data_IF_602161253714
#
_entry.id   IF_602161253714
#
_cell.length_a   1.000
_cell.length_b   1.000
_cell.length_c   1.000
_cell.angle_alpha   90.00
_cell.angle_beta   90.00
_cell.angle_gamma   90.00
#
_symmetry.space_group_name_H-M   'P 1'
#
loop_
_entity.id
_entity.type
_entity.pdbx_description
1 polymer ?
#
# COMPACT_ATOMS: atom_id res chain seq x y z
N UNK A 1 -25.19 14.06 -75.90
CA UNK A 1 -23.57 14.68 -75.87
C UNK A 1 -23.94 14.97 -74.11
N UNK A 2 -23.27 14.52 -73.54
CA UNK A 2 -22.92 14.41 -71.77
C UNK A 2 -24.04 14.37 -70.73
N UNK A 3 -24.06 13.28 -70.09
CA UNK A 3 -23.42 13.15 -69.00
C UNK A 3 -24.51 13.53 -67.69
N UNK A 4 -25.30 12.61 -67.28
CA UNK A 4 -25.15 11.76 -65.57
C UNK A 4 -24.44 12.52 -64.79
N UNK A 5 -24.96 12.40 -63.74
CA UNK A 5 -25.59 11.59 -62.60
C UNK A 5 -26.08 12.18 -61.46
N UNK A 6 -27.23 11.85 -60.14
CA UNK A 6 -27.53 12.78 -59.45
C UNK A 6 -26.36 13.06 -58.24
N UNK A 7 -26.73 13.85 -57.01
CA UNK A 7 -26.31 14.06 -55.62
C UNK A 7 -26.46 13.14 -54.96
N UNK A 8 -25.77 12.63 -54.28
CA UNK A 8 -26.31 11.20 -53.20
C UNK A 8 -25.46 11.85 -51.83
N UNK A 9 -25.75 11.86 -50.28
CA UNK A 9 -25.90 12.60 -48.90
C UNK A 9 -24.04 11.67 -48.67
N UNK A 10 -23.63 12.47 -48.00
CA UNK A 10 -22.79 11.90 -46.70
C UNK A 10 -23.16 12.83 -45.62
N UNK A 11 -23.29 11.66 -44.50
CA UNK A 11 -23.60 11.95 -43.37
C UNK A 11 -22.51 11.07 -42.85
N UNK A 12 -21.15 12.09 -41.91
CA UNK A 12 -19.89 11.19 -41.03
C UNK A 12 -20.50 11.02 -39.93
N UNK A 13 -20.49 9.73 -39.94
CA UNK A 13 -20.37 8.70 -38.60
C UNK A 13 -18.83 8.74 -37.89
N UNK A 14 -18.22 9.59 -37.34
CA UNK A 14 -17.59 9.73 -36.26
C UNK A 14 -17.08 7.89 -35.24
N UNK A 15 -16.71 7.59 -36.04
CA UNK A 15 -16.30 6.15 -34.93
C UNK A 15 -14.72 6.34 -34.00
N UNK A 16 -15.01 6.78 -32.94
CA UNK A 16 -14.15 6.58 -32.22
C UNK A 16 -13.29 5.42 -31.80
N UNK A 17 -12.26 5.40 -32.85
CA UNK A 17 -11.27 3.80 -32.55
C UNK A 17 -10.61 4.09 -31.11
N UNK A 18 -10.91 3.46 -30.08
CA UNK A 18 -10.04 3.19 -28.86
C UNK A 18 -8.71 2.50 -29.13
N UNK A 19 -7.68 2.88 -29.69
CA UNK A 19 -6.58 2.22 -29.45
C UNK A 19 -6.10 1.05 -28.17
N UNK A 20 -6.59 -0.06 -28.07
CA UNK A 20 -6.23 -1.19 -27.45
C UNK A 20 -5.15 -1.58 -27.54
N UNK A 21 -3.94 -1.46 -26.91
CA UNK A 21 -2.66 -1.73 -26.56
C UNK A 21 -2.32 -2.75 -26.34
N UNK A 22 -2.47 -3.97 -27.22
CA UNK A 22 -2.26 -5.44 -26.72
C UNK A 22 -0.79 -5.64 -26.33
N UNK A 23 -0.85 -6.00 -24.95
CA UNK A 23 -0.51 -6.42 -23.74
C UNK A 23 0.34 -7.58 -24.05
N UNK A 24 1.94 -8.09 -24.91
CA UNK A 24 2.16 -9.17 -24.70
C UNK A 24 2.36 -9.76 -23.09
N UNK A 25 1.74 -11.36 -23.29
CA UNK A 25 1.51 -12.04 -21.95
C UNK A 25 3.27 -12.34 -21.75
N UNK A 26 4.15 -11.17 -21.26
CA UNK A 26 5.12 -11.85 -20.54
C UNK A 26 5.19 -12.57 -19.18
N UNK A 27 5.82 -13.71 -19.40
CA UNK A 27 5.81 -14.90 -17.90
C UNK A 27 5.84 -13.77 -16.49
N UNK A 28 5.29 -13.93 -15.79
CA UNK A 28 5.61 -13.75 -14.51
C UNK A 28 6.77 -13.73 -14.18
N UNK A 29 7.87 -12.85 -14.15
CA UNK A 29 8.90 -12.97 -13.40
C UNK A 29 8.54 -12.66 -11.77
N UNK A 30 9.03 -13.72 -10.96
CA UNK A 30 9.09 -13.71 -9.32
C UNK A 30 8.83 -12.16 -8.94
N UNK A 31 7.76 -12.12 -8.14
CA UNK A 31 7.61 -11.00 -7.52
C UNK A 31 9.00 -10.67 -6.72
N UNK A 32 9.13 -9.15 -6.27
CA UNK A 32 10.15 -8.71 -5.63
C UNK A 32 10.05 -7.86 -4.60
N UNK A 33 10.23 -7.89 -3.35
CA UNK A 33 9.87 -7.51 -2.35
C UNK A 33 10.85 -7.13 -1.40
N UNK A 34 10.70 -6.40 -0.45
CA UNK A 34 11.37 -6.20 0.83
C UNK A 34 10.45 -5.40 2.01
N UNK A 35 10.68 -5.84 2.84
CA UNK A 35 10.18 -4.66 4.02
C UNK A 35 11.34 -5.01 5.72
N UNK A 36 11.09 -3.72 5.79
CA UNK A 36 11.86 -3.37 7.00
C UNK A 36 11.48 -2.41 7.98
N UNK A 37 11.98 -2.71 9.39
CA UNK A 37 11.80 -1.70 10.47
C UNK A 37 12.87 -0.39 10.51
N UNK A 38 12.42 0.74 11.00
CA UNK A 38 13.75 1.77 11.01
C UNK A 38 13.51 2.26 12.66
N UNK A 39 14.09 1.07 13.00
CA UNK A 39 14.11 1.70 14.70
C UNK A 39 15.10 3.32 15.32
N UNK A 40 15.72 3.33 14.47
CA UNK A 40 16.55 4.53 14.68
C UNK A 40 16.80 5.13 13.37
N UNK A 41 16.23 6.23 13.34
CA UNK A 41 15.78 7.19 11.92
C UNK A 41 17.15 8.01 11.95
N UNK A 42 17.97 8.01 12.91
CA UNK A 42 19.24 9.08 13.27
C UNK A 42 20.72 8.66 12.79
N UNK A 43 20.61 7.79 12.45
CA UNK A 43 22.57 6.58 11.75
C UNK A 43 22.74 7.81 10.55
N UNK A 44 24.12 8.18 10.77
CA UNK A 44 24.75 9.37 9.78
C UNK A 44 25.00 8.81 8.46
N UNK A 45 25.70 7.17 8.63
CA UNK A 45 25.70 6.58 7.93
C UNK A 45 24.94 5.20 7.13
N UNK A 46 25.30 4.34 6.12
CA UNK A 46 24.67 3.33 5.32
C UNK A 46 24.47 2.11 6.69
N UNK A 47 23.48 1.44 7.51
CA UNK A 47 23.75 1.67 8.87
C UNK A 47 22.20 0.14 8.38
N UNK A 48 22.92 -1.52 8.56
CA UNK A 48 22.13 -2.41 8.63
C UNK A 48 21.16 -2.02 9.51
N UNK A 49 19.56 -2.19 9.27
CA UNK A 49 18.47 -1.88 9.45
C UNK A 49 18.46 -3.27 11.02
N UNK A 50 17.10 -2.97 11.85
CA UNK A 50 17.13 -3.82 12.72
C UNK A 50 17.13 -5.52 11.98
N UNK A 51 17.54 -6.64 12.27
CA UNK A 51 17.76 -8.10 11.27
C UNK A 51 16.68 -8.80 11.71
N UNK A 52 16.10 -8.51 13.03
CA UNK A 52 14.62 -9.22 13.36
C UNK A 52 13.98 -8.71 12.64
N UNK A 53 13.23 -7.80 12.08
CA UNK A 53 12.51 -7.12 11.83
C UNK A 53 12.89 -6.49 10.09
N UNK A 54 13.63 -7.23 9.23
CA UNK A 54 13.17 -7.33 7.94
C UNK A 54 13.42 -8.56 7.10
N UNK A 55 12.84 -8.50 5.52
CA UNK A 55 13.02 -9.34 4.90
C UNK A 55 12.62 -8.75 3.23
N UNK A 56 13.37 -9.88 2.44
CA UNK A 56 12.90 -9.68 1.24
C UNK A 56 13.42 -11.00 0.01
N UNK A 57 12.99 -10.62 -1.03
CA UNK A 57 13.06 -11.96 -2.07
C UNK A 57 14.53 -11.96 -1.99
N UNK A 58 15.21 -11.14 -2.04
CA UNK A 58 16.88 -10.45 -1.95
C UNK A 58 17.28 -12.28 -1.67
N UNK A 59 17.05 -12.80 -0.17
CA UNK A 59 17.30 -14.14 0.86
C UNK A 59 17.41 -14.70 0.35
N UNK A 60 16.70 -15.46 -0.47
CA UNK A 60 16.73 -16.71 -1.22
C UNK A 60 18.10 -16.92 -2.02
N UNK A 61 18.59 -15.92 -2.92
CA UNK A 61 19.53 -15.78 -3.02
C UNK A 61 20.87 -15.28 -2.86
N UNK A 62 20.66 -14.23 -2.01
CA UNK A 62 21.69 -13.76 -1.33
C UNK A 62 21.38 -13.46 0.18
N UNK A 63 21.65 -14.57 0.91
CA UNK A 63 21.66 -14.97 2.23
C UNK A 63 22.25 -13.76 3.57
N UNK A 64 22.99 -13.55 2.83
CA UNK A 64 23.83 -12.39 3.78
C UNK A 64 23.60 -11.02 3.60
N UNK A 65 22.80 -10.84 2.33
CA UNK A 65 22.54 -9.41 2.48
C UNK A 65 21.53 -8.92 3.17
N UNK A 66 21.86 -7.80 3.67
CA UNK A 66 20.66 -7.13 4.70
C UNK A 66 20.41 -5.73 3.86
N UNK A 67 19.12 -5.22 4.11
CA UNK A 67 18.52 -4.02 4.24
C UNK A 67 19.31 -2.74 5.30
N UNK A 68 19.91 -1.83 4.66
CA UNK A 68 20.39 -0.60 5.54
C UNK A 68 19.53 0.61 5.17
N UNK A 69 20.06 1.37 6.10
CA UNK A 69 19.53 3.10 6.29
C UNK A 69 20.09 4.09 6.40
N UNK A 70 20.02 5.09 5.81
CA UNK A 70 20.71 6.11 6.13
C UNK A 70 19.97 7.53 6.23
N UNK A 71 19.95 8.14 7.22
CA UNK A 71 19.62 9.34 7.44
C UNK A 71 20.22 11.01 6.11
N UNK A 72 19.32 11.56 5.85
CA UNK A 72 19.89 12.49 5.10
C UNK A 72 19.45 13.62 5.56
N UNK A 73 18.18 14.19 6.39
CA UNK A 73 18.06 15.33 6.83
C UNK A 73 16.75 15.27 7.80
N UNK A 74 16.57 15.88 8.98
CA UNK A 74 15.68 15.93 9.69
C UNK A 74 14.55 15.45 9.38
N UNK A 75 14.26 14.27 9.62
CA UNK A 75 12.95 13.57 9.19
C UNK A 75 12.60 13.01 7.90
N UNK A 76 13.73 12.85 7.48
CA UNK A 76 14.37 12.27 6.33
C UNK A 76 15.18 11.05 5.54
N UNK A 77 14.78 10.01 5.72
CA UNK A 77 15.59 8.66 5.42
C UNK A 77 15.40 7.77 4.79
N UNK A 78 16.70 7.32 4.26
CA UNK A 78 16.71 6.57 2.78
C UNK A 78 16.97 4.88 3.48
N UNK A 79 16.12 4.26 2.85
CA UNK A 79 16.37 2.81 3.29
C UNK A 79 16.38 2.05 1.92
N UNK A 80 17.50 1.11 1.73
CA UNK A 80 17.60 0.38 1.02
C UNK A 80 17.60 -1.21 0.93
N UNK A 81 16.95 -1.78 -0.20
CA UNK A 81 16.67 -3.20 0.03
C UNK A 81 17.82 -3.97 -1.53
N UNK A 82 18.60 -4.41 -0.82
CA UNK A 82 19.33 -5.20 -1.33
C UNK A 82 18.74 -5.92 -2.84
N UNK A 83 19.38 -6.14 -4.00
CA UNK A 83 19.28 -7.32 -5.12
C UNK A 83 17.76 -7.58 -5.52
N UNK A 84 16.68 -6.02 -4.92
CA UNK A 84 15.77 -5.68 -5.69
C UNK A 84 14.96 -5.20 -6.55
N UNK A 85 16.15 -3.80 -7.04
CA UNK A 85 16.18 -3.21 -7.87
C UNK A 85 14.73 -3.08 -9.08
N UNK A 86 14.29 -2.43 -9.32
CA UNK A 86 13.43 -2.88 -10.45
C UNK A 86 12.83 -1.18 -11.14
N UNK A 87 14.09 -0.63 -11.32
CA UNK A 87 14.04 0.48 -12.38
C UNK A 87 13.16 1.85 -11.15
N UNK A 88 12.09 2.16 -11.88
CA UNK A 88 10.58 3.07 -11.40
C UNK A 88 9.63 2.40 -11.01
N UNK A 89 9.74 1.19 -11.03
CA UNK A 89 8.81 0.10 -11.03
C UNK A 89 8.21 -0.04 -9.20
N UNK A 90 7.06 -0.67 -9.42
CA UNK A 90 6.88 -1.28 -7.66
C UNK A 90 6.18 -0.29 -6.99
N UNK A 91 5.62 -0.43 -5.73
CA UNK A 91 4.73 0.86 -4.62
C UNK A 91 5.40 0.24 -3.14
N UNK A 92 6.24 1.48 -3.19
CA UNK A 92 6.47 1.47 -1.44
C UNK A 92 5.13 1.91 -0.98
N UNK A 93 5.29 1.52 0.98
CA UNK A 93 3.96 1.28 1.91
C UNK A 93 5.08 1.92 3.02
N UNK A 94 4.65 2.79 3.46
CA UNK A 94 5.18 3.47 4.97
C UNK A 94 3.88 3.30 6.34
N UNK A 95 4.14 2.41 7.36
CA UNK A 95 3.20 2.88 8.72
C UNK A 95 4.47 3.51 9.60
N UNK A 96 4.28 4.72 10.48
CA UNK A 96 4.71 4.95 11.71
C UNK A 96 4.66 4.16 12.72
N UNK A 97 6.04 4.06 13.35
CA UNK A 97 6.25 3.19 14.80
C UNK A 97 6.19 4.18 15.64
N UNK A 98 5.03 5.07 16.51
CA UNK A 98 5.30 5.59 17.45
C UNK A 98 3.91 5.73 17.85
N UNK A 99 3.97 6.13 19.30
CA UNK A 99 2.55 6.71 19.71
C UNK A 99 1.99 8.56 20.05
N UNK A 100 2.98 9.60 19.40
CA UNK A 100 2.81 10.63 19.47
C UNK A 100 2.35 11.79 18.36
N UNK A 101 1.23 10.31 17.38
CA UNK A 101 1.09 10.75 16.14
C UNK A 101 1.65 11.64 14.85
N UNK A 102 3.22 10.92 14.90
CA UNK A 102 3.78 11.18 13.75
C UNK A 102 3.24 10.86 12.17
N UNK A 103 3.23 10.87 10.99
CA UNK A 103 3.40 10.14 9.80
C UNK A 103 4.01 10.28 9.39
N UNK A 104 4.20 9.55 8.08
CA UNK A 104 5.37 9.56 6.76
C UNK A 104 4.82 9.39 5.58
N UNK A 105 5.36 9.38 4.82
CA UNK A 105 5.40 9.78 3.20
C UNK A 105 6.72 9.14 2.46
N UNK A 106 6.29 9.24 1.51
CA UNK A 106 7.05 8.39 0.47
C UNK A 106 7.84 9.74 -0.49
N UNK A 107 8.64 9.88 -0.68
CA UNK A 107 9.47 11.27 -1.57
C UNK A 107 9.31 11.02 -2.67
N UNK A 108 9.97 9.35 -2.92
CA UNK A 108 10.58 9.19 -3.73
C UNK A 108 11.23 7.23 -3.57
N UNK A 109 10.87 6.04 -5.01
CA UNK A 109 11.52 4.94 -4.56
C UNK A 109 12.59 5.13 -6.06
N UNK A 110 13.63 4.54 -6.22
CA UNK A 110 14.30 3.89 -7.41
C UNK A 110 15.30 3.27 -7.15
N UNK A 111 15.51 2.44 -8.38
CA UNK A 111 17.03 1.27 -8.50
C UNK A 111 18.28 2.38 -8.04
N UNK A 112 19.09 1.85 -7.43
CA UNK A 112 20.74 2.28 -7.84
C UNK A 112 21.79 0.91 -7.65
N UNK A 113 22.11 0.41 -8.66
CA UNK A 113 22.72 -0.64 -9.34
C UNK A 113 21.32 -1.69 -9.20
N UNK A 114 22.24 -2.75 -8.21
CA UNK A 114 20.92 -3.80 -8.14
C UNK A 114 19.77 -3.92 -7.25
N UNK A 115 20.14 -2.35 -6.34
CA UNK A 115 19.03 -2.34 -5.15
C UNK A 115 18.09 -1.31 -5.57
N UNK A 116 17.70 -1.73 -4.58
CA UNK A 116 15.79 -0.85 -4.32
C UNK A 116 15.89 -0.03 -3.73
N UNK A 117 16.10 1.81 -3.53
CA UNK A 117 16.07 2.79 -2.44
C UNK A 117 14.71 3.47 -2.28
N UNK A 118 14.40 3.41 -0.76
CA UNK A 118 13.00 4.24 -0.71
C UNK A 118 13.09 5.10 -0.11
N UNK A 119 13.07 6.47 -0.20
CA UNK A 119 12.97 7.72 0.34
C UNK A 119 12.05 8.19 0.80
N UNK A 120 11.70 7.96 2.64
CA UNK A 120 10.88 8.24 3.04
C UNK A 120 11.03 9.87 4.23
N UNK A 121 9.84 10.43 4.07
CA UNK A 121 9.62 11.26 4.94
C UNK A 121 8.79 11.37 5.86
N UNK A 122 9.36 11.65 7.35
CA UNK A 122 8.36 11.66 8.63
C UNK A 122 7.99 13.56 9.11
N UNK A 123 7.39 13.36 9.71
CA UNK A 123 6.27 14.47 9.98
C UNK A 123 5.66 13.90 11.63
N UNK A 124 6.09 15.24 12.48
CA UNK A 124 4.81 15.17 13.83
C UNK A 124 3.68 16.07 13.49
N UNK A 125 2.74 15.78 14.30
CA UNK A 125 1.54 16.63 14.05
C UNK A 125 1.81 18.10 14.10
N UNK A 126 1.00 18.35 13.05
CA UNK A 126 1.13 20.16 12.13
C UNK A 126 2.81 20.29 11.74
N UNK A 127 3.27 18.96 10.96
CA UNK A 127 3.57 18.92 9.48
C UNK A 127 5.15 19.53 9.50
N UNK A 128 5.97 19.70 10.65
CA UNK A 128 6.95 19.84 11.13
C UNK A 128 7.97 18.47 11.01
N UNK A 129 8.84 18.60 9.99
CA UNK A 129 9.87 17.12 9.93
C UNK A 129 10.34 16.52 10.93
N UNK A 130 10.43 15.30 11.65
CA UNK A 130 10.95 15.10 12.56
C UNK A 130 11.18 13.10 12.31
N UNK A 131 12.54 13.09 12.95
CA UNK A 131 13.04 11.49 12.89
C UNK A 131 12.17 10.96 13.63
N UNK A 132 11.24 9.85 12.78
CA UNK A 132 10.28 9.31 13.85
C UNK A 132 10.57 7.62 13.12
N UNK A 133 10.30 6.61 14.11
CA UNK A 133 10.55 5.35 13.62
C UNK A 133 9.32 4.79 12.92
N UNK A 134 9.66 3.84 11.59
CA UNK A 134 8.72 3.42 10.87
C UNK A 134 8.62 2.05 10.47
N UNK A 135 7.90 1.38 9.82
CA UNK A 135 8.18 0.24 9.40
C UNK A 135 7.92 0.70 7.47
N UNK A 136 8.19 -0.33 6.77
CA UNK A 136 8.16 0.22 5.42
C UNK A 136 8.52 -1.02 4.35
N UNK A 137 7.85 -1.37 3.36
CA UNK A 137 7.26 -2.02 3.00
C UNK A 137 7.53 -1.82 1.12
N UNK A 138 8.41 -2.18 0.38
CA UNK A 138 8.08 -2.25 -1.33
C UNK A 138 7.54 -3.18 -2.08
N UNK A 139 6.79 -3.23 -3.04
CA UNK A 139 6.72 -4.08 -3.75
C UNK A 139 6.67 -4.21 -5.24
N UNK A 140 6.67 -5.16 -6.19
CA UNK A 140 6.75 -5.26 -7.63
C UNK A 140 6.38 -6.36 -8.12
N UNK A 141 5.22 -6.62 -8.92
CA UNK A 141 4.67 -7.75 -9.52
C UNK A 141 4.65 -7.62 -11.10
N UNK A 142 4.57 -8.64 -11.76
CA UNK A 142 4.40 -8.57 -13.11
C UNK A 142 3.62 -10.11 -13.05
N UNK A 143 3.34 -10.33 -14.64
CA UNK A 143 2.22 -11.13 -15.48
C UNK A 143 1.10 -11.23 -14.87
N UNK A 144 0.35 -11.99 -15.78
CA UNK A 144 -1.12 -12.41 -15.39
C UNK A 144 -1.09 -13.88 -14.89
N UNK A 145 -2.06 -13.60 -13.81
CA UNK A 145 -1.92 -15.06 -12.26
C UNK A 145 -2.71 -15.62 -12.61
N UNK A 146 -2.90 -17.35 -12.59
CA UNK A 146 -4.06 -18.00 -12.62
C UNK A 146 -5.56 -17.95 -11.75
N UNK A 147 -6.51 -18.03 -12.63
CA UNK A 147 -7.65 -17.94 -11.81
C UNK A 147 -7.87 -18.44 -10.45
N UNK A 148 -7.88 -18.09 -9.33
CA UNK A 148 -8.20 -18.51 -7.77
C UNK A 148 -6.81 -18.50 -7.34
N UNK A 149 -5.90 -17.93 -7.39
CA UNK A 149 -4.16 -17.55 -7.20
C UNK A 149 -4.20 -16.23 -5.59
N UNK A 150 -5.41 -16.07 -5.65
CA UNK A 150 -5.91 -14.91 -4.56
C UNK A 150 -5.80 -13.70 -5.61
N UNK A 151 -6.15 -12.16 -4.86
CA UNK A 151 -5.96 -11.40 -6.05
C UNK A 151 -5.38 -10.36 -5.50
N UNK A 152 -4.25 -9.67 -6.46
CA UNK A 152 -3.79 -8.47 -6.14
C UNK A 152 -3.45 -7.49 -7.38
N UNK A 153 -3.67 -6.48 -6.85
CA UNK A 153 -3.24 -5.01 -7.54
C UNK A 153 -2.76 -4.06 -6.93
N UNK A 154 -2.05 -3.02 -7.71
CA UNK A 154 -1.46 -1.52 -6.85
C UNK A 154 -1.33 -0.67 -8.28
N UNK A 155 -1.11 0.21 -7.66
CA UNK A 155 -0.91 1.57 -8.72
C UNK A 155 -0.15 2.93 -7.77
N UNK A 156 0.61 3.34 -8.58
CA UNK A 156 0.97 4.82 -8.15
C UNK A 156 0.17 5.13 -9.50
N UNK A 157 -0.45 6.84 -8.36
CA UNK A 157 -1.16 7.98 -9.20
C UNK A 157 -1.54 9.23 -8.12
N UNK A 158 -2.84 9.73 -8.82
CA UNK A 158 -2.96 10.87 -7.99
C UNK A 158 -2.90 12.32 -9.21
N UNK A 159 -2.34 13.23 -8.86
CA UNK A 159 -2.06 14.54 -8.79
C UNK A 159 -1.63 13.91 -10.20
N UNK A 160 -0.51 13.20 -10.56
CA UNK A 160 -0.05 13.11 -11.76
C UNK A 160 -0.50 12.75 -12.60
N UNK A 161 -1.76 12.15 -12.51
CA UNK A 161 -2.65 11.17 -13.53
C UNK A 161 -2.22 9.48 -13.25
N UNK A 162 -2.47 8.58 -13.80
CA UNK A 162 -1.80 7.23 -13.40
C UNK A 162 -0.54 6.86 -13.77
N UNK A 163 0.16 6.88 -13.22
CA UNK A 163 2.11 6.38 -13.05
C UNK A 163 2.34 5.54 -13.57
N UNK A 164 1.40 4.63 -12.90
CA UNK A 164 2.35 2.40 -12.79
C UNK A 164 0.80 1.88 -12.18
N UNK A 165 0.90 0.91 -12.56
CA UNK A 165 -0.03 0.04 -12.68
C UNK A 165 0.11 -1.35 -12.34
N UNK A 166 -0.27 -2.18 -11.85
CA UNK A 166 -0.47 -3.98 -12.29
C UNK A 166 -1.54 -4.12 -11.45
N UNK A 167 -2.14 -5.11 -12.06
CA UNK A 167 -3.00 -6.25 -12.16
C UNK A 167 -2.64 -7.50 -12.24
N UNK A 168 -3.07 -8.65 -11.12
CA UNK A 168 -2.50 -9.65 -11.14
C UNK A 168 -4.06 -10.69 -12.30
N UNK A 169 -4.87 -9.60 -12.68
CA UNK A 169 -6.28 -10.23 -13.66
C UNK A 169 -5.68 -9.91 -14.83
N UNK A 170 -4.96 -8.88 -15.74
CA UNK A 170 -4.30 -8.60 -16.37
C UNK A 170 -5.01 -7.15 -16.98
N UNK A 171 -6.48 -7.07 -16.30
CA UNK A 171 -7.42 -5.39 -16.22
C UNK A 171 -6.90 -4.40 -16.18
N UNK A 172 -6.88 -3.27 -17.19
CA UNK A 172 -6.57 -1.99 -16.91
C UNK A 172 -7.06 -1.74 -15.59
N UNK A 173 -5.76 -0.60 -14.38
CA UNK A 173 -6.28 0.32 -13.63
C UNK A 173 -6.40 1.35 -14.00
N UNK A 174 -7.71 1.84 -13.17
CA UNK A 174 -7.62 3.30 -14.01
C UNK A 174 -7.96 4.15 -12.28
N UNK A 175 -7.77 5.56 -12.40
CA UNK A 175 -7.97 6.70 -11.27
C UNK A 175 -8.32 7.84 -11.80
N UNK A 176 -8.99 8.51 -10.90
CA UNK A 176 -9.74 9.77 -11.45
C UNK A 176 -9.63 10.83 -10.41
N UNK A 177 -10.04 12.06 -10.62
CA UNK A 177 -10.31 13.14 -10.01
C UNK A 177 -11.71 13.03 -9.31
N UNK A 178 -12.47 13.15 -8.17
CA UNK A 178 -13.58 13.48 -7.40
C UNK A 178 -13.61 14.91 -7.03
N UNK A 179 -12.70 15.96 -6.34
CA UNK A 179 -12.36 17.03 -6.05
C UNK A 179 -11.02 16.96 -5.40
N UNK A 180 -10.78 17.94 -4.93
CA UNK A 180 -9.31 18.24 -4.48
C UNK A 180 -8.83 17.48 -3.12
N UNK A 181 -7.93 16.84 -3.50
CA UNK A 181 -7.36 15.55 -2.54
C UNK A 181 -8.45 14.03 -2.32
N UNK A 182 -9.60 14.23 -3.38
CA UNK A 182 -10.48 12.64 -3.25
C UNK A 182 -10.31 12.22 -4.94
N UNK A 183 -9.87 11.05 -4.47
CA UNK A 183 -9.29 10.05 -5.88
C UNK A 183 -10.51 8.64 -6.27
N UNK A 184 -10.83 8.26 -6.89
CA UNK A 184 -11.82 7.48 -7.39
C UNK A 184 -10.63 6.41 -8.19
N UNK A 185 -10.51 5.49 -7.47
CA UNK A 185 -9.65 3.86 -8.41
C UNK A 185 -10.35 2.97 -8.86
N UNK A 186 -9.81 2.48 -9.96
CA UNK A 186 -10.86 1.12 -10.36
C UNK A 186 -9.70 0.18 -10.73
N UNK A 187 -10.08 -0.89 -9.63
CA UNK A 187 -9.45 -2.15 -9.78
C UNK A 187 -10.21 -3.16 -10.55
N UNK A 188 -10.14 -3.77 -11.55
CA UNK A 188 -11.00 -4.28 -12.23
C UNK A 188 -10.86 -6.12 -11.99
N UNK A 189 -11.69 -6.79 -11.76
CA UNK A 189 -11.69 -8.28 -11.82
C UNK A 189 -10.97 -8.47 -10.81
N UNK A 190 -10.83 -7.69 -9.50
CA UNK A 190 -9.97 -8.51 -8.44
C UNK A 190 -10.79 -8.72 -7.23
N UNK A 191 -11.89 -7.95 -7.59
CA UNK A 191 -13.01 -8.04 -6.03
C UNK A 191 -13.57 -9.52 -6.11
N UNK A 192 -14.65 -9.96 -5.27
CA UNK A 192 -15.88 -10.36 -5.40
C UNK A 192 -16.75 -10.13 -5.23
N UNK A 193 -17.68 -10.52 -6.02
CA UNK A 193 -19.00 -9.97 -6.24
C UNK A 193 -20.24 -9.85 -5.17
N UNK A 194 -20.38 -8.55 -5.11
CA UNK A 194 -21.47 -8.15 -3.97
C UNK A 194 -20.91 -8.54 -2.68
N UNK A 195 -19.71 -8.79 -2.58
CA UNK A 195 -18.87 -8.86 -0.90
C UNK A 195 -17.53 -8.47 -1.01
N UNK A 196 -17.14 -7.72 -0.21
CA UNK A 196 -15.95 -6.87 0.09
C UNK A 196 -15.04 -7.93 0.53
N UNK A 197 -13.88 -8.32 0.20
CA UNK A 197 -12.92 -9.07 0.35
C UNK A 197 -11.52 -8.27 0.79
N UNK A 198 -10.32 -9.46 1.23
CA UNK A 198 -8.94 -8.98 1.51
C UNK A 198 -8.63 -7.35 1.72
N UNK A 199 -7.78 -6.56 1.63
CA UNK A 199 -6.84 -5.64 2.33
C UNK A 199 -6.91 -4.27 1.50
N UNK A 200 -6.41 -3.69 1.70
CA UNK A 200 -5.68 -1.69 0.99
C UNK A 200 -4.67 -1.27 1.84
N UNK A 201 -3.59 -1.04 1.58
CA UNK A 201 -2.95 0.02 1.92
C UNK A 201 -2.55 1.54 0.90
N UNK A 202 -2.35 2.24 1.52
CA UNK A 202 -2.23 3.45 0.99
C UNK A 202 -1.07 4.66 1.63
N UNK A 203 -0.02 5.46 0.73
CA UNK A 203 0.48 5.93 1.45
C UNK A 203 0.79 6.98 0.60
N UNK A 204 1.21 8.23 0.66
CA UNK A 204 1.04 9.49 0.43
C UNK A 204 2.75 9.55 -0.36
N UNK A 205 2.38 10.22 -1.56
CA UNK A 205 4.28 10.11 -2.27
C UNK A 205 4.19 11.73 -2.78
N UNK A 206 5.40 12.34 -2.06
CA UNK A 206 5.48 13.96 -1.84
C UNK A 206 6.44 14.49 -2.20
N UNK A 207 7.24 14.59 -3.24
CA UNK A 207 8.50 14.82 -3.76
C UNK A 207 9.05 16.42 -3.50
N UNK A 208 8.30 17.28 -2.91
CA UNK A 208 8.50 18.45 -2.47
C UNK A 208 8.62 18.95 -1.34
N UNK A 209 8.31 17.57 -0.33
CA UNK A 209 8.48 17.49 1.41
C UNK A 209 7.56 18.60 2.13
N UNK A 210 6.32 18.82 1.30
CA UNK A 210 4.97 18.96 2.05
C UNK A 210 4.42 18.30 2.45
N UNK A 211 3.92 18.25 4.04
CA UNK A 211 3.60 17.32 4.46
C UNK A 211 2.07 16.90 4.01
N UNK A 212 2.05 15.49 3.27
CA UNK A 212 0.82 14.67 3.06
C UNK A 212 0.24 13.59 3.48
N UNK A 213 -0.89 13.23 3.46
CA UNK A 213 -1.19 11.78 4.15
C UNK A 213 -2.06 11.70 3.03
N UNK A 214 -2.25 9.88 2.76
CA UNK A 214 -3.25 9.48 2.06
C UNK A 214 -4.08 8.30 2.58
N UNK A 215 -5.01 8.24 2.65
CA UNK A 215 -5.85 7.11 3.37
C UNK A 215 -6.85 6.64 2.02
N UNK A 216 -7.61 5.58 2.95
CA UNK A 216 -8.67 4.86 2.00
C UNK A 216 -9.93 5.96 2.64
N UNK A 217 -10.75 6.55 2.08
CA UNK A 217 -11.76 6.70 2.64
C UNK A 217 -12.94 5.51 2.39
N UNK A 218 -13.69 5.06 1.75
CA UNK A 218 -14.43 3.63 2.07
C UNK A 218 -13.33 3.18 0.11
N UNK A 219 -14.36 1.99 0.40
CA UNK A 219 -13.90 1.10 -1.07
C UNK A 219 -15.52 0.13 -1.05
N UNK A 220 -15.91 -0.62 -2.28
CA UNK A 220 -16.89 -1.18 -2.77
C UNK A 220 -16.76 -2.48 -3.74
N UNK A 221 -17.21 -3.40 -3.55
CA UNK A 221 -17.48 -4.22 -4.58
C UNK A 221 -18.43 -4.15 -5.48
N UNK A 222 -18.18 -3.83 -7.12
CA UNK A 222 -19.32 -3.57 -8.14
C UNK A 222 -18.97 -4.60 -9.32
N UNK A 223 -19.89 -5.25 -9.15
CA UNK A 223 -19.49 -7.05 -9.85
C UNK A 223 -18.09 -6.94 -9.43
N UNK A 224 -17.01 -8.12 -10.09
CA UNK A 224 -15.98 -8.40 -9.93
C UNK A 224 -14.79 -6.85 -9.65
N UNK A 225 -15.34 -6.31 -10.01
CA UNK A 225 -14.74 -5.11 -10.13
C UNK A 225 -14.42 -4.58 -8.30
N UNK A 226 -13.22 -3.51 -8.00
CA UNK A 226 -13.05 -3.24 -6.51
C UNK A 226 -12.83 -1.54 -7.26
N UNK A 227 -14.05 -0.92 -6.71
CA UNK A 227 -14.10 0.65 -6.42
C UNK A 227 -13.54 1.48 -5.11
N UNK A 228 -12.22 2.14 -4.91
CA UNK A 228 -11.63 2.40 -4.05
C UNK A 228 -11.90 3.85 -4.03
N UNK A 229 -11.82 4.64 -3.06
CA UNK A 229 -11.79 5.98 -2.54
C UNK A 229 -10.64 6.20 -1.83
N UNK A 230 -9.53 7.33 -2.18
CA UNK A 230 -8.70 7.54 -1.96
C UNK A 230 -8.59 8.86 -1.44
N UNK A 231 -8.76 9.31 -0.04
CA UNK A 231 -8.94 10.70 0.08
C UNK A 231 -7.04 11.08 0.74
N UNK A 232 -6.69 12.55 0.36
CA UNK A 232 -5.50 13.09 0.70
C UNK A 232 -5.39 14.35 1.08
N UNK A 233 -4.96 14.74 2.45
CA UNK A 233 -4.91 15.68 3.40
C UNK A 233 -3.27 16.17 3.62
N UNK A 234 -3.36 17.58 3.85
CA UNK A 234 -2.52 18.36 4.27
C UNK A 234 -1.87 18.21 5.77
N UNK A 235 -1.08 18.70 6.36
CA UNK A 235 -1.03 18.76 7.86
C UNK A 235 -1.85 19.98 8.92
N UNK A 236 -2.65 20.69 8.35
CA UNK A 236 -4.01 21.65 8.45
C UNK A 236 -4.90 20.39 8.91
N UNK A 237 -5.35 19.39 7.89
CA UNK A 237 -6.42 18.56 7.53
C UNK A 237 -7.32 18.61 6.53
N UNK A 238 -6.46 20.26 5.70
CA UNK A 238 -7.39 20.34 4.56
C UNK A 238 -6.42 19.41 3.34
N UNK A 239 -8.16 18.82 2.25
CA UNK A 239 -8.00 17.69 1.26
C UNK A 239 -7.00 18.60 0.41
N UNK A 240 -6.33 17.91 -0.52
CA UNK A 240 -5.06 18.52 -1.42
C UNK A 240 -4.71 17.63 -2.41
N UNK A 241 -4.53 17.60 -3.45
CA UNK A 241 -3.76 17.00 -4.26
C UNK A 241 -2.49 16.91 -4.28
N UNK A 242 -2.34 15.43 -4.20
CA UNK A 242 -0.32 14.88 -3.82
C UNK A 242 -0.44 13.20 -4.71
N UNK A 243 0.37 12.50 -5.12
CA UNK A 243 0.25 11.55 -5.65
C UNK A 243 0.09 10.70 -4.38
N UNK A 244 0.15 8.82 -4.67
CA UNK A 244 -0.23 8.34 -3.93
C UNK A 244 0.29 6.51 -4.17
N UNK A 245 0.56 5.84 -3.58
CA UNK A 245 0.82 4.32 -3.72
C UNK A 245 -0.50 4.08 -3.31
N UNK A 246 -1.42 2.49 -3.61
CA UNK A 246 -2.52 1.95 -3.29
C UNK A 246 -1.98 0.72 -3.63
N UNK A 247 -2.33 -0.63 -2.99
CA UNK A 247 -2.03 -1.99 -3.14
C UNK A 247 -3.29 -2.58 -2.28
N UNK A 248 -3.49 -3.11 -3.21
CA UNK A 248 -4.59 -4.25 -2.62
C UNK A 248 -4.69 -6.19 -2.59
N UNK A 249 -4.84 -6.43 -1.65
CA UNK A 249 -4.72 -7.86 -1.47
C UNK A 249 -5.51 -9.14 -1.18
N UNK A 250 -5.99 -9.76 -1.61
CA UNK A 250 -7.09 -10.61 -1.37
C UNK A 250 -6.41 -12.52 -1.58
N UNK A 251 -6.79 -12.73 -0.21
CA UNK A 251 -5.96 -13.86 0.14
C UNK A 251 -4.48 -14.21 -0.55
N UNK A 252 -3.79 -12.85 -0.06
CA UNK A 252 -2.51 -13.11 -0.59
C UNK A 252 -1.81 -11.90 0.67
N UNK A 253 -0.57 -11.82 0.93
CA UNK A 253 0.11 -11.12 1.85
C UNK A 253 0.45 -9.84 1.19
N UNK A 254 0.51 -8.98 1.74
CA UNK A 254 0.91 -7.49 1.71
C UNK A 254 2.22 -7.90 0.47
N UNK A 255 3.29 -8.66 0.76
CA UNK A 255 4.07 -8.26 0.11
C UNK A 255 3.97 -8.89 -1.61
N UNK A 256 2.33 -9.06 -2.06
CA UNK A 256 2.56 -9.22 -3.59
C UNK A 256 2.70 -10.78 -3.75
N UNK A 257 3.26 -11.36 -3.09
CA UNK A 257 3.45 -12.79 -3.45
C UNK A 257 2.93 -13.76 -3.36
N UNK A 258 2.57 -14.26 -4.75
CA UNK A 258 1.82 -15.49 -5.24
C UNK A 258 2.13 -17.00 -4.02
N UNK A 259 2.97 -17.25 -4.05
CA UNK A 259 3.04 -19.00 -4.07
C UNK A 259 4.68 -18.52 -3.01
N UNK A 260 5.14 -19.07 -1.88
CA UNK A 260 4.59 -19.08 -0.67
C UNK A 260 4.81 -17.63 -0.20
N UNK A 261 4.04 -16.67 0.37
CA UNK A 261 3.75 -16.89 1.90
C UNK A 261 2.50 -17.38 2.33
N UNK A 262 2.45 -18.35 2.74
CA UNK A 262 1.00 -19.03 3.42
C UNK A 262 0.08 -18.69 4.70
N UNK A 263 1.34 -17.69 5.09
CA UNK A 263 0.62 -17.06 6.72
C UNK A 263 0.55 -15.45 6.36
N UNK A 264 -0.73 -15.14 6.09
CA UNK A 264 -1.01 -13.71 5.69
C UNK A 264 -2.93 -13.69 6.88
N UNK A 265 -2.87 -12.68 7.05
CA UNK A 265 -3.61 -12.04 8.15
C UNK A 265 -4.04 -10.55 7.74
N UNK A 266 -5.62 -10.41 7.20
CA UNK A 266 -6.03 -9.16 7.12
C UNK A 266 -7.46 -8.94 8.25
N UNK A 267 -7.30 -7.50 8.24
CA UNK A 267 -8.38 -6.74 9.41
C UNK A 267 -9.11 -5.56 9.09
N UNK A 268 -10.08 -5.31 8.15
CA UNK A 268 -10.97 -3.91 8.30
C UNK A 268 -11.66 -3.94 9.74
N UNK A 269 -11.65 -2.72 10.30
CA UNK A 269 -12.26 -2.68 11.45
C UNK A 269 -14.15 -2.18 11.12
N UNK A 270 -14.13 -1.39 9.46
CA UNK A 270 -14.96 -0.96 9.30
C UNK A 270 -16.18 -2.00 8.26
N UNK A 271 -15.60 -3.16 8.15
CA UNK A 271 -16.40 -4.56 7.84
C UNK A 271 -16.18 -5.53 8.31
N UNK A 272 -17.18 -7.11 8.04
CA UNK A 272 -16.63 -8.16 8.06
C UNK A 272 -16.29 -9.38 7.51
N UNK A 273 -16.52 -10.51 7.45
CA UNK A 273 -16.57 -11.66 6.67
C UNK A 273 -15.07 -11.55 6.09
N UNK A 274 -15.05 -11.60 4.32
CA UNK A 274 -13.73 -11.96 4.08
C UNK A 274 -13.09 -10.72 3.90
N UNK A 275 -13.43 -9.67 4.22
CA UNK A 275 -12.12 -8.33 5.35
C UNK A 275 -11.19 -8.48 6.01
N UNK A 276 -12.42 -10.05 7.04
CA UNK A 276 -11.51 -10.26 8.28
C UNK A 276 -10.76 -11.67 8.01
N UNK A 277 -9.64 -11.91 7.18
CA UNK A 277 -9.18 -12.92 6.54
C UNK A 277 -8.03 -13.66 7.18
N UNK A 278 -8.13 -15.04 7.73
CA UNK A 278 -6.54 -15.41 8.18
C UNK A 278 -6.74 -16.59 7.50
N UNK A 279 -5.02 -16.46 6.50
CA UNK A 279 -4.80 -17.59 6.03
C UNK A 279 -5.04 -19.26 6.88
N UNK A 280 -4.47 -18.92 8.13
CA UNK A 280 -4.59 -20.47 8.88
C UNK A 280 -5.51 -20.71 9.40
N UNK A 281 -6.63 -19.85 9.76
CA UNK A 281 -7.61 -20.48 11.23
C UNK A 281 -8.81 -19.41 9.96
N UNK A 282 -8.94 -18.85 9.01
CA UNK A 282 -10.37 -19.18 8.19
C UNK A 282 -11.00 -17.29 8.52
N UNK A 283 -11.79 -16.77 7.91
CA UNK A 283 -12.54 -15.80 7.90
C UNK A 283 -12.93 -15.81 9.78
N UNK A 284 -13.30 -13.97 9.77
CA UNK A 284 -13.92 -13.87 10.91
C UNK A 284 -12.86 -14.03 12.18
N UNK A 285 -11.46 -15.05 11.50
CA UNK A 285 -10.57 -15.46 12.83
C UNK A 285 -9.79 -14.33 13.82
N UNK A 286 -9.28 -13.18 13.17
CA UNK A 286 -8.70 -11.86 13.61
C UNK A 286 -9.70 -10.92 14.66
N UNK A 287 -8.53 -10.69 16.01
CA UNK A 287 -9.47 -10.37 16.70
C UNK A 287 -9.13 -8.71 16.81
N UNK A 288 -10.02 -7.65 17.18
CA UNK A 288 -9.88 -6.10 17.81
C UNK A 288 -10.67 -6.19 19.02
N UNK A 289 -9.51 -5.58 19.65
CA UNK A 289 -9.97 -5.10 21.17
C UNK A 289 -9.82 -3.60 21.55
N UNK A 290 -10.24 -3.25 21.82
CA UNK A 290 -10.36 -1.60 22.53
C UNK A 290 -9.37 -1.76 23.29
N UNK A 291 -8.57 -0.64 23.06
CA UNK A 291 -7.50 -0.28 24.39
C UNK A 291 -7.70 1.27 24.84
N UNK A 292 -7.39 1.43 26.05
CA UNK A 292 -7.13 2.81 26.58
C UNK A 292 -5.72 3.56 25.87
N UNK A 293 -6.12 5.14 25.54
CA UNK A 293 -6.79 5.48 25.20
C UNK A 293 -7.57 5.05 24.02
N UNK A 294 -9.19 5.71 24.00
CA UNK A 294 -10.19 4.82 23.28
C UNK A 294 -9.58 5.72 21.60
N UNK A 295 -9.35 4.90 20.80
CA UNK A 295 -8.79 5.12 19.54
C UNK A 295 -7.44 4.33 19.85
N UNK A 296 -7.18 3.49 20.52
CA UNK A 296 -6.35 1.97 20.35
C UNK A 296 -6.68 1.20 20.43
N UNK A 297 -6.36 0.33 19.69
CA UNK A 297 -6.78 -0.85 19.58
C UNK A 297 -5.37 -2.27 19.65
N UNK A 298 -5.89 -3.03 20.26
CA UNK A 298 -5.32 -4.38 20.17
C UNK A 298 -5.76 -5.27 19.06
N UNK A 299 -4.90 -5.53 17.49
CA UNK A 299 -5.20 -6.57 16.61
C UNK A 299 -4.48 -8.02 16.78
N UNK A 300 -5.52 -8.77 16.98
CA UNK A 300 -4.43 -10.40 17.54
C UNK A 300 -4.88 -11.20 15.81
N UNK A 301 -4.03 -11.74 15.78
CA UNK A 301 -3.71 -12.50 14.49
C UNK A 301 -3.46 -13.88 14.80
N UNK A 302 -4.04 -14.87 15.28
CA UNK A 302 -4.17 -16.12 15.54
C UNK A 302 -3.30 -17.13 14.84
N UNK A 303 -1.88 -17.32 15.07
CA UNK A 303 -1.09 -18.42 14.89
C UNK A 303 -0.29 -17.80 13.35
N UNK A 304 -0.06 -16.95 13.22
CA UNK A 304 0.48 -15.92 12.08
C UNK A 304 1.68 -15.68 12.74
N UNK A 305 1.90 -15.50 13.78
CA UNK A 305 3.31 -15.33 14.24
C UNK A 305 4.67 -16.35 13.59
N UNK A 306 4.94 -16.34 12.56
CA UNK A 306 5.69 -17.47 12.60
C UNK A 306 7.53 -16.65 12.36
N UNK A 307 7.57 -16.23 11.05
CA UNK A 307 8.90 -15.87 11.22
C UNK A 307 8.93 -14.78 9.93
N UNK A 308 9.80 -13.88 10.05
CA UNK A 308 10.32 -12.83 8.86
C UNK A 308 8.93 -12.32 8.88
N UNK A 309 8.19 -11.72 9.68
CA UNK A 309 6.83 -10.99 10.04
C UNK A 309 6.72 -9.12 9.49
N UNK A 310 5.72 -9.05 9.26
CA UNK A 310 5.61 -7.67 9.06
C UNK A 310 4.33 -7.19 9.31
N UNK A 311 4.03 -6.32 9.88
CA UNK A 311 2.35 -5.45 10.16
C UNK A 311 2.77 -4.25 9.20
N UNK A 312 1.43 -4.21 8.63
CA UNK A 312 1.12 -2.57 7.95
C UNK A 312 0.01 -2.00 8.45
N UNK A 313 -0.09 -0.65 8.60
CA UNK A 313 -1.66 0.01 9.04
C UNK A 313 -1.73 0.71 7.93
N UNK A 314 -2.97 1.15 7.81
CA UNK A 314 -3.73 1.90 7.28
C UNK A 314 -4.81 2.55 7.87
N UNK A 315 -5.23 3.99 7.75
CA UNK A 315 -6.49 4.86 8.21
C UNK A 315 -7.66 4.21 7.38
N UNK A 316 -8.55 4.34 7.83
CA UNK A 316 -10.24 4.22 7.13
C UNK A 316 -11.31 4.85 7.34
N UNK A 317 -12.19 5.31 6.60
CA UNK A 317 -13.50 6.60 6.89
C UNK A 317 -12.91 7.52 6.04
N UNK A 318 -14.02 8.97 7.15
CA UNK A 318 -14.28 10.05 7.08
C UNK A 318 -13.29 11.06 6.96
N UNK A 319 -13.04 12.66 6.99
CA UNK A 319 -12.11 13.40 7.84
C UNK A 319 -10.23 12.86 7.49
N UNK A 320 -9.70 13.52 8.22
CA UNK A 320 -8.18 13.65 7.99
C UNK A 320 -7.83 12.60 9.05
N UNK A 321 -8.46 11.81 9.84
CA UNK A 321 -7.68 11.19 10.81
C UNK A 321 -6.44 10.27 10.30
N UNK A 322 -5.52 9.62 11.24
CA UNK A 322 -4.65 8.86 10.68
C UNK A 322 -4.04 7.78 11.61
N UNK A 323 -4.14 6.96 11.32
CA UNK A 323 -3.28 5.11 12.40
C UNK A 323 -1.98 4.84 12.28
N UNK A 324 -1.30 4.55 13.41
CA UNK A 324 -0.05 4.22 13.32
C UNK A 324 0.08 2.80 14.06
N UNK A 325 1.40 2.04 13.94
CA UNK A 325 1.48 1.35 15.11
C UNK A 325 1.89 1.74 16.35
N UNK A 326 1.81 1.69 17.37
CA UNK A 326 2.32 1.99 18.88
C UNK A 326 3.92 1.47 18.60
N UNK A 327 4.20 0.25 18.65
CA UNK A 327 5.17 -0.35 18.28
C UNK A 327 5.52 -1.59 17.38
N UNK A 328 6.50 -1.42 17.38
CA UNK A 328 6.79 -2.98 16.28
C UNK A 328 5.40 -4.37 16.79
N UNK A 329 5.16 -5.36 15.82
CA UNK A 329 4.44 -6.09 16.34
C UNK A 329 5.35 -7.35 16.83
N UNK A 330 4.40 -8.45 17.88
CA UNK A 330 5.12 -9.66 18.47
C UNK A 330 5.60 -10.46 17.20
N UNK A 331 6.63 -11.31 18.09
CA UNK A 331 7.03 -12.42 17.56
C UNK A 331 5.83 -13.81 18.26
N UNK A 332 5.12 -13.12 18.78
CA UNK A 332 4.13 -14.12 19.29
C UNK A 332 3.22 -15.06 18.26
N UNK A 333 2.97 -16.28 18.43
CA UNK A 333 2.45 -17.09 17.60
C UNK A 333 1.00 -16.61 17.02
N UNK A 334 0.39 -16.50 18.59
CA UNK A 334 -0.93 -15.87 18.23
C UNK A 334 -0.16 -14.04 17.62
N UNK A 335 -0.48 -13.20 16.55
CA UNK A 335 0.72 -11.83 16.77
C UNK A 335 -0.56 -10.99 16.78
N UNK A 336 0.25 -10.07 18.24
CA UNK A 336 -0.08 -9.00 18.67
C UNK A 336 0.26 -7.63 17.40
N UNK A 337 -0.94 -7.04 17.62
CA UNK A 337 -0.64 -5.80 16.17
C UNK A 337 -1.10 -4.42 17.22
N UNK A 338 -0.26 -3.53 17.66
CA UNK A 338 -1.05 -2.56 18.50
C UNK A 338 -0.98 -1.04 17.67
N UNK A 339 -2.27 -0.68 17.20
CA UNK A 339 -2.85 0.01 16.57
C UNK A 339 -3.56 1.09 17.39
N UNK A 340 -3.08 2.50 16.90
CA UNK A 340 -3.33 3.70 17.33
C UNK A 340 -3.70 4.42 16.44
N UNK A 341 -4.91 5.34 16.95
CA UNK A 341 -5.09 6.46 15.49
C UNK A 341 -5.49 8.14 16.30
N UNK A 342 -4.94 8.81 15.40
CA UNK A 342 -4.67 10.24 15.30
C UNK A 342 -6.05 11.45 14.97
N UNK A 343 -6.67 12.57 14.99
CA UNK A 343 -6.71 13.25 14.32
C UNK A 343 -5.60 14.35 13.86
N UNK A 344 -6.01 15.09 13.32
CA UNK A 344 -4.89 16.30 12.86
C UNK A 344 -4.02 17.07 13.51
N UNK A 345 -4.76 17.03 14.84
CA UNK A 345 -3.65 17.31 16.34
C UNK A 345 -2.94 16.96 16.48
N UNK A 346 -2.95 15.37 16.61
CA UNK A 346 -2.20 14.28 16.73
C UNK A 346 -2.36 14.06 18.71
N UNK A 347 -4.11 14.22 18.37
CA UNK A 347 -4.92 13.46 19.82
C UNK A 347 -5.52 12.51 19.35
N UNK A 348 -4.93 11.52 19.96
CA UNK A 348 -5.73 10.35 20.44
C UNK A 348 -7.39 9.76 20.30
N UNK A 349 -7.74 9.34 19.04
CA UNK A 349 -9.46 9.52 18.89
C UNK A 349 -9.62 8.15 17.85
N UNK A 350 -10.99 7.77 18.10
CA UNK A 350 -11.36 6.48 17.68
C UNK A 350 -11.45 6.59 16.15
N UNK A 351 -11.27 5.50 15.13
CA UNK A 351 -10.98 5.73 13.82
C UNK A 351 -10.64 4.12 13.11
N UNK A 352 -11.39 4.26 11.81
CA UNK A 352 -11.73 3.03 11.37
C UNK A 352 -9.91 2.55 10.75
N UNK A 353 -9.58 1.46 10.79
CA UNK A 353 -8.33 0.75 10.11
C UNK A 353 -8.48 -0.52 9.42
N UNK A 354 -7.25 -0.89 8.58
CA UNK A 354 -7.09 -1.56 7.85
C UNK A 354 -5.47 -1.81 8.71
N UNK A 355 -5.66 -3.63 8.46
CA UNK A 355 -4.50 -3.96 9.58
C UNK A 355 -4.11 -5.33 8.54
N UNK A 356 -3.21 -5.63 8.17
CA UNK A 356 -2.44 -5.92 7.24
C UNK A 356 -1.22 -7.34 8.37
N UNK A 357 -1.10 -7.84 8.50
CA UNK A 357 0.04 -8.93 9.09
C UNK A 357 0.55 -10.10 8.14
N UNK A 358 1.92 -10.02 8.15
CA UNK A 358 2.35 -11.52 7.23
C UNK A 358 3.44 -12.30 7.84
N UNK A 359 3.54 -13.49 7.38
CA UNK A 359 4.94 -14.01 8.12
C UNK A 359 5.15 -14.45 6.70
N UNK A 360 6.93 -14.63 6.14
CA UNK A 360 7.21 -15.34 5.29
C UNK A 360 6.72 -16.94 5.57
N UNK A 361 7.18 -17.78 6.10
CA UNK A 361 6.91 -19.10 5.99
C UNK A 361 5.56 -19.58 7.39
#
# INVERSE_FOLDING_TARGET
MRLKWPAALLAALLVAVGVLIPTTAGAATPDRWGFATVKDPTVAAWTVLDTSRQWGSWKTAFPAAWADGIKLAPGRFLVRFPQVGAGSLGVPHVTPIDRGGHYCEVVRWYQSGSDEIVDVQCHKPGGTRDDSPFTVLWTVSSGVLPVGSGAHAYLQGGASGLVQAYNSTGAGVGVGPLGVGQWSVKLPGVGLAGVLAGNLQVTAIQPNAGPRRCKVHKWSATGTDLLVFVFCFDATGAPVNTDFTLSYHRARSVTGGYAPPKYFGHLASAAGGPTNDNHVVGLDANTLSPLLPAGRHLVTFPQLGQKETHAQVTAQGDGSNYCNLTQPWSYAVDAPVDVICFDNAGTVVPHDVLVAFTSRI
#
